data_IF_832545674619
#
_entry.id   IF_832545674619
#
_cell.length_a   1.000
_cell.length_b   1.000
_cell.length_c   1.000
_cell.angle_alpha   90.00
_cell.angle_beta   90.00
_cell.angle_gamma   90.00
#
_symmetry.space_group_name_H-M   'P 1'
#
loop_
_entity.id
_entity.type
_entity.pdbx_description
1 polymer ?
#
# COMPACT_ATOMS: atom_id res chain seq x y z
N UNK A 1 -8.89 -35.94 -30.37
CA UNK A 1 -9.04 -34.40 -30.78
C UNK A 1 -10.06 -33.71 -30.00
N UNK A 2 -9.91 -33.53 -28.70
CA UNK A 2 -10.82 -32.61 -28.20
C UNK A 2 -11.25 -31.52 -28.60
N UNK A 3 -12.11 -30.80 -29.18
CA UNK A 3 -13.32 -29.89 -29.31
C UNK A 3 -13.05 -28.95 -28.35
N UNK A 4 -12.07 -27.98 -28.35
CA UNK A 4 -11.94 -27.00 -27.23
C UNK A 4 -12.79 -26.04 -27.41
N UNK A 5 -13.82 -26.15 -26.45
CA UNK A 5 -14.97 -25.22 -26.11
C UNK A 5 -14.32 -23.57 -26.65
N UNK A 6 -14.10 -22.78 -27.66
CA UNK A 6 -13.96 -21.92 -27.74
C UNK A 6 -14.69 -20.83 -26.74
N UNK A 7 -13.61 -19.78 -25.88
CA UNK A 7 -14.79 -18.86 -24.85
C UNK A 7 -15.78 -18.18 -25.60
N UNK A 8 -16.72 -18.22 -25.52
CA UNK A 8 -17.79 -17.48 -25.83
C UNK A 8 -18.32 -15.90 -25.34
N UNK A 9 -18.60 -15.23 -25.76
CA UNK A 9 -19.41 -13.88 -25.28
C UNK A 9 -18.24 -13.07 -24.19
N UNK A 10 -18.80 -12.56 -23.25
CA UNK A 10 -18.29 -11.21 -21.98
C UNK A 10 -17.05 -12.41 -21.35
N UNK A 11 -17.14 -13.77 -21.31
CA UNK A 11 -15.69 -14.14 -21.21
C UNK A 11 -14.47 -14.19 -21.30
N UNK A 12 -14.42 -14.20 -23.23
CA UNK A 12 -13.35 -14.20 -23.87
C UNK A 12 -12.76 -12.52 -23.80
N UNK A 13 -14.24 -11.51 -24.03
CA UNK A 13 -13.26 -10.20 -23.41
C UNK A 13 -13.10 -9.88 -22.48
N UNK A 14 -13.09 -10.52 -21.20
CA UNK A 14 -12.50 -10.57 -19.79
C UNK A 14 -11.15 -10.93 -19.70
N UNK A 15 -10.89 -12.28 -20.75
CA UNK A 15 -9.61 -13.09 -20.92
C UNK A 15 -8.84 -11.91 -21.94
N UNK A 16 -9.16 -11.61 -23.09
CA UNK A 16 -8.79 -10.45 -24.30
C UNK A 16 -8.20 -9.26 -22.92
N UNK A 17 -9.02 -8.55 -22.96
CA UNK A 17 -8.57 -7.81 -21.54
C UNK A 17 -7.24 -7.38 -20.92
N UNK A 18 -7.64 -8.88 -20.01
CA UNK A 18 -6.69 -9.66 -18.88
C UNK A 18 -5.38 -9.70 -19.74
N UNK A 19 -5.23 -10.47 -20.97
CA UNK A 19 -3.77 -10.32 -21.78
C UNK A 19 -3.90 -9.00 -22.54
N UNK A 20 -4.09 -8.23 -22.58
CA UNK A 20 -3.67 -6.49 -22.90
C UNK A 20 -3.24 -5.75 -22.00
N UNK A 21 -3.97 -5.67 -20.31
CA UNK A 21 -3.54 -4.86 -19.70
C UNK A 21 -2.10 -5.75 -18.94
N UNK A 22 -2.06 -7.06 -18.38
CA UNK A 22 -1.00 -7.72 -18.32
C UNK A 22 -0.04 -7.46 -19.47
N UNK A 23 -0.12 -7.57 -20.35
CA UNK A 23 1.19 -7.10 -21.43
C UNK A 23 1.63 -5.47 -21.11
N UNK A 24 0.79 -4.42 -21.42
CA UNK A 24 0.63 -3.63 -21.27
C UNK A 24 1.44 -2.98 -19.88
N UNK A 25 0.89 -3.69 -18.70
CA UNK A 25 1.71 -3.15 -17.51
C UNK A 25 2.73 -4.22 -17.25
N UNK A 26 3.18 -5.42 -17.91
CA UNK A 26 4.38 -6.07 -18.17
C UNK A 26 5.54 -4.74 -18.36
N UNK A 27 5.20 -4.45 -19.90
CA UNK A 27 6.73 -3.42 -20.46
C UNK A 27 6.46 -2.01 -19.75
N UNK A 28 5.35 -1.23 -19.41
CA UNK A 28 5.87 -0.41 -18.53
C UNK A 28 6.16 -0.70 -17.64
N UNK A 29 6.15 -1.52 -16.10
CA UNK A 29 6.83 -1.68 -15.43
C UNK A 29 8.26 -2.00 -15.58
N UNK A 30 8.37 -2.76 -16.81
CA UNK A 30 10.40 -3.44 -17.10
C UNK A 30 10.51 -2.19 -17.05
N UNK A 31 10.40 -1.45 -18.12
CA UNK A 31 10.92 -0.42 -18.93
C UNK A 31 11.12 0.76 -18.00
N UNK A 32 9.74 0.90 -17.30
CA UNK A 32 10.32 2.38 -16.09
C UNK A 32 10.77 1.59 -14.93
N UNK A 33 11.03 0.84 -14.27
CA UNK A 33 11.95 -0.03 -13.26
C UNK A 33 13.73 0.11 -13.95
N UNK A 34 13.51 -0.86 -15.40
CA UNK A 34 14.52 -0.51 -16.06
C UNK A 34 15.84 0.90 -15.73
N UNK A 35 15.14 1.58 -16.22
CA UNK A 35 14.82 3.02 -16.56
C UNK A 35 15.48 3.89 -14.78
N UNK A 36 14.22 4.01 -14.22
CA UNK A 36 14.78 4.00 -12.30
C UNK A 36 15.87 3.01 -11.33
N UNK A 37 16.37 2.14 -12.12
CA UNK A 37 17.54 1.67 -11.65
C UNK A 37 18.69 2.04 -12.39
N UNK A 38 18.76 2.14 -13.34
CA UNK A 38 19.30 2.97 -14.38
C UNK A 38 20.08 4.32 -13.50
N UNK A 39 18.95 5.44 -13.19
CA UNK A 39 18.92 6.77 -13.22
C UNK A 39 19.51 6.90 -11.67
N UNK A 40 19.26 5.84 -10.52
CA UNK A 40 19.30 5.80 -9.14
C UNK A 40 20.82 5.30 -8.81
N UNK A 41 21.27 4.27 -10.15
CA UNK A 41 22.39 4.02 -10.02
C UNK A 41 23.22 4.63 -10.23
N UNK A 42 23.25 5.66 -11.43
CA UNK A 42 24.55 6.85 -12.09
C UNK A 42 24.23 8.00 -11.18
N UNK A 43 22.78 8.45 -10.72
CA UNK A 43 22.26 9.44 -10.18
C UNK A 43 23.94 9.66 -8.82
N UNK A 44 23.70 8.19 -7.93
CA UNK A 44 24.46 7.94 -6.47
C UNK A 44 26.00 7.95 -6.81
N UNK A 45 26.52 7.81 -7.96
CA UNK A 45 27.73 8.10 -8.26
C UNK A 45 28.50 9.16 -8.78
N UNK A 46 27.58 9.95 -9.39
CA UNK A 46 27.91 11.57 -9.86
C UNK A 46 27.93 13.04 -8.54
N UNK A 47 26.35 12.49 -7.62
CA UNK A 47 26.64 13.58 -6.93
C UNK A 47 26.18 12.89 -5.34
N UNK A 48 27.09 13.29 -4.33
CA UNK A 48 26.73 12.89 -2.97
C UNK A 48 25.31 13.96 -2.45
N UNK A 49 25.05 14.86 -3.26
CA UNK A 49 23.99 15.78 -2.78
C UNK A 49 22.48 15.19 -3.31
N UNK A 50 22.79 14.16 -4.34
CA UNK A 50 21.55 13.31 -4.46
C UNK A 50 21.65 11.59 -4.15
N UNK A 51 22.04 11.37 -3.20
CA UNK A 51 21.83 9.71 -3.02
C UNK A 51 21.23 9.98 -2.10
N UNK A 52 20.52 10.36 -1.50
CA UNK A 52 18.96 10.20 -0.93
C UNK A 52 17.71 9.92 -1.88
N UNK A 53 17.69 10.65 -2.88
CA UNK A 53 17.04 10.73 -3.97
C UNK A 53 17.17 8.88 -4.94
N UNK A 54 18.42 8.90 -5.34
CA UNK A 54 19.11 7.68 -5.70
C UNK A 54 18.78 6.56 -5.09
N UNK A 55 18.61 6.55 -3.51
CA UNK A 55 18.07 5.11 -2.83
C UNK A 55 16.90 4.82 -2.86
N UNK A 56 15.56 6.03 -3.62
CA UNK A 56 14.21 5.97 -3.00
C UNK A 56 14.17 5.54 -4.77
N UNK A 57 14.93 5.75 -5.71
CA UNK A 57 14.63 5.51 -7.19
C UNK A 57 15.18 4.10 -7.65
N UNK A 58 16.19 3.79 -6.74
CA UNK A 58 16.74 2.36 -6.63
C UNK A 58 15.46 1.53 -6.16
N UNK A 59 14.99 1.84 -4.93
CA UNK A 59 13.63 0.97 -4.53
C UNK A 59 12.46 0.43 -5.64
N UNK A 60 11.66 1.96 -5.71
CA UNK A 60 10.89 1.70 -7.19
C UNK A 60 11.32 1.29 -8.31
N UNK A 61 12.15 1.28 -8.94
CA UNK A 61 12.86 0.39 -9.69
C UNK A 61 12.40 -1.24 -9.78
N UNK A 62 13.21 -1.33 -8.47
CA UNK A 62 12.89 -2.61 -8.17
C UNK A 62 11.53 -3.22 -7.93
N UNK A 63 10.87 -2.48 -6.96
CA UNK A 63 9.30 -2.86 -7.18
C UNK A 63 8.69 -2.68 -8.19
N UNK A 64 9.10 -2.08 -9.07
CA UNK A 64 8.41 -1.67 -10.32
C UNK A 64 8.53 -3.47 -11.40
N UNK A 65 9.74 -3.62 -11.45
CA UNK A 65 11.14 -4.67 -11.82
C UNK A 65 9.88 -6.50 -11.32
N UNK A 66 9.40 -6.18 -9.90
CA UNK A 66 8.58 -7.42 -9.14
C UNK A 66 7.42 -7.46 -9.85
N UNK A 67 6.31 -5.50 -9.91
CA UNK A 67 5.09 -5.83 -10.26
C UNK A 67 5.29 -6.16 -11.96
N UNK A 68 6.32 -6.29 -12.66
CA UNK A 68 6.19 -6.67 -14.49
C UNK A 68 6.55 -8.42 -14.51
N UNK A 69 7.28 -9.19 -13.10
CA UNK A 69 7.34 -10.23 -12.99
C UNK A 69 6.15 -10.90 -12.18
N UNK A 70 5.05 -10.06 -11.62
CA UNK A 70 3.31 -10.26 -11.16
C UNK A 70 2.86 -10.05 -12.60
N UNK A 71 2.90 -9.95 -13.84
CA UNK A 71 2.12 -9.64 -14.16
C UNK A 71 2.10 -11.03 -15.39
N UNK A 72 3.50 -11.65 -15.36
CA UNK A 72 3.75 -12.95 -16.12
C UNK A 72 2.59 -13.54 -16.15
N UNK A 73 2.69 -14.04 -14.40
CA UNK A 73 1.66 -15.50 -14.23
C UNK A 73 -0.24 -15.10 -14.60
N UNK A 74 -0.32 -13.60 -14.65
CA UNK A 74 -1.63 -12.76 -14.87
C UNK A 74 -2.00 -13.49 -16.65
N UNK A 75 -0.59 -12.62 -17.28
CA UNK A 75 -0.55 -13.18 -19.07
C UNK A 75 -0.78 -14.11 -19.04
N UNK A 76 0.55 -15.11 -18.64
CA UNK A 76 -0.08 -17.04 -18.87
C UNK A 76 -1.71 -17.50 -18.62
N UNK A 77 -1.98 -16.94 -17.59
CA UNK A 77 -3.70 -17.42 -17.02
C UNK A 77 -3.93 -16.99 -18.05
N UNK A 78 -4.49 -16.15 -18.87
CA UNK A 78 -5.13 -15.12 -19.43
C UNK A 78 -5.05 -16.07 -20.75
N UNK A 79 -3.88 -16.43 -21.25
CA UNK A 79 -3.52 -17.26 -22.46
C UNK A 79 -3.95 -18.59 -22.31
N UNK A 80 -3.66 -19.06 -21.57
CA UNK A 80 -4.26 -20.81 -21.44
C UNK A 80 -5.91 -20.38 -21.17
N UNK A 81 -6.59 -19.99 -20.62
CA UNK A 81 -8.04 -19.20 -20.67
C UNK A 81 -8.25 -18.94 -22.09
N UNK A 82 -7.96 -18.10 -23.04
CA UNK A 82 -8.41 -17.89 -24.18
C UNK A 82 -8.35 -19.49 -25.16
N UNK A 83 -7.49 -20.04 -25.13
CA UNK A 83 -7.00 -21.93 -25.16
C UNK A 83 -8.19 -22.54 -24.64
N UNK A 84 -8.69 -22.25 -23.79
CA UNK A 84 -9.60 -23.03 -23.31
C UNK A 84 -8.75 -24.13 -22.77
N UNK A 85 -7.46 -24.22 -22.10
CA UNK A 85 -6.58 -25.06 -20.97
C UNK A 85 -6.55 -24.50 -19.48
N UNK A 86 -6.87 -25.14 -18.55
CA UNK A 86 -6.64 -24.99 -17.62
C UNK A 86 -5.24 -24.80 -17.23
N UNK A 87 -4.87 -23.68 -16.17
CA UNK A 87 -3.02 -23.20 -15.69
C UNK A 87 -2.79 -24.49 -14.63
N UNK A 88 -1.51 -25.17 -15.20
CA UNK A 88 -1.10 -26.24 -14.46
C UNK A 88 -1.09 -26.04 -12.99
N UNK A 89 -1.42 -26.74 -11.76
CA UNK A 89 -1.44 -26.18 -10.51
C UNK A 89 0.34 -26.77 -10.32
N UNK A 90 1.16 -25.66 -9.00
CA UNK A 90 1.76 -25.67 -8.39
C UNK A 90 1.72 -27.11 -7.48
N UNK A 91 2.14 -28.50 -7.54
CA UNK A 91 2.01 -29.18 -6.54
C UNK A 91 2.29 -28.46 -4.85
N UNK A 92 1.69 -29.39 -4.29
CA UNK A 92 1.76 -29.10 -2.64
C UNK A 92 2.74 -29.15 -2.34
N UNK A 93 3.85 -29.60 -2.25
CA UNK A 93 5.55 -30.14 -2.34
C UNK A 93 5.70 -28.48 -2.71
N UNK A 94 6.07 -27.98 -3.79
CA UNK A 94 6.48 -26.71 -4.52
C UNK A 94 6.01 -26.32 -3.95
N UNK A 95 4.50 -25.81 -3.18
CA UNK A 95 3.99 -25.01 -2.58
C UNK A 95 4.51 -24.56 -1.00
N UNK A 96 5.07 -25.61 -0.29
CA UNK A 96 5.77 -25.51 0.72
C UNK A 96 7.24 -25.26 0.62
N UNK A 97 7.90 -25.52 -0.42
CA UNK A 97 9.66 -25.29 -0.60
C UNK A 97 9.33 -23.81 -1.50
N UNK A 98 8.42 -23.41 -1.72
CA UNK A 98 8.18 -21.89 -2.10
C UNK A 98 7.99 -20.92 -0.42
N UNK A 99 7.13 -21.60 0.17
CA UNK A 99 7.27 -21.11 1.65
C UNK A 99 8.42 -20.97 2.65
N UNK A 100 8.63 -22.54 2.42
CA UNK A 100 10.16 -22.26 3.19
C UNK A 100 10.85 -20.95 2.58
N UNK A 101 11.39 -20.88 1.46
CA UNK A 101 12.12 -19.89 1.05
C UNK A 101 12.11 -18.69 0.89
N UNK A 102 10.78 -18.15 1.09
CA UNK A 102 10.06 -16.82 1.04
C UNK A 102 10.24 -16.42 2.63
N UNK A 103 10.78 -17.73 3.72
CA UNK A 103 11.41 -16.41 5.05
C UNK A 103 12.41 -16.97 5.26
N UNK A 104 13.17 -17.71 4.29
CA UNK A 104 14.75 -18.26 4.05
C UNK A 104 15.30 -16.61 3.48
N UNK A 105 14.82 -16.13 2.68
CA UNK A 105 14.78 -14.56 1.82
C UNK A 105 14.69 -13.41 2.43
N UNK A 106 13.82 -13.52 3.56
CA UNK A 106 13.53 -12.72 4.21
C UNK A 106 14.33 -12.49 5.51
N UNK A 107 14.60 -13.55 5.97
CA UNK A 107 16.00 -13.76 6.71
C UNK A 107 17.53 -13.32 6.63
N UNK A 108 17.41 -13.62 5.22
CA UNK A 108 19.05 -13.04 4.55
C UNK A 108 18.58 -11.69 4.63
N UNK A 109 17.38 -11.23 3.56
CA UNK A 109 17.52 -9.72 3.53
C UNK A 109 17.49 -8.75 5.11
N UNK A 110 17.08 -9.48 5.92
CA UNK A 110 17.02 -8.62 7.44
C UNK A 110 18.83 -8.57 7.59
N UNK A 111 19.93 -9.97 7.52
CA UNK A 111 21.13 -9.60 7.73
C UNK A 111 21.43 -9.46 6.80
N UNK A 112 21.33 -9.06 5.54
CA UNK A 112 21.92 -8.49 4.40
C UNK A 112 22.14 -6.83 4.66
N UNK A 113 20.77 -6.60 4.74
CA UNK A 113 20.49 -5.05 4.83
C UNK A 113 21.28 -4.74 6.38
N UNK A 114 21.44 -5.31 7.59
CA UNK A 114 22.08 -5.25 8.66
C UNK A 114 23.64 -4.82 8.41
N UNK A 115 24.07 -5.77 7.42
CA UNK A 115 25.29 -5.80 7.13
C UNK A 115 26.15 -4.57 6.19
N UNK A 116 25.17 -4.49 5.08
CA UNK A 116 25.49 -3.85 3.46
C UNK A 116 25.14 -2.75 3.50
N UNK A 117 23.72 -2.32 4.17
CA UNK A 117 23.54 -0.31 4.32
C UNK A 117 24.47 0.33 4.31
N UNK A 118 25.87 0.22 5.24
CA UNK A 118 26.74 1.10 5.25
C UNK A 118 27.49 1.38 4.00
N UNK A 119 27.36 0.81 2.97
CA UNK A 119 28.26 0.64 2.07
C UNK A 119 27.39 1.33 1.20
N UNK A 120 27.66 2.61 0.61
CA UNK A 120 26.79 3.32 -0.46
C UNK A 120 27.38 3.03 -1.87
N UNK A 121 28.43 2.02 -2.28
CA UNK A 121 28.39 1.10 -3.45
C UNK A 121 27.66 0.18 -3.91
N UNK A 122 26.85 -0.68 -2.50
CA UNK A 122 26.15 -2.01 -2.53
C UNK A 122 24.69 -1.12 -2.65
N UNK A 123 24.39 0.44 -2.56
CA UNK A 123 22.63 -0.16 -2.95
C UNK A 123 22.23 -0.08 -3.33
N UNK A 124 21.94 -0.48 -4.68
CA UNK A 124 21.79 -1.56 -5.38
C UNK A 124 21.31 -2.96 -5.32
N UNK A 125 22.47 -3.43 -4.08
CA UNK A 125 21.92 -4.21 -3.79
C UNK A 125 20.90 -4.42 -2.39
N UNK A 126 21.47 -3.33 -1.24
CA UNK A 126 20.28 -2.83 -0.48
C UNK A 126 19.24 -2.83 -1.20
N UNK A 127 18.95 -2.38 -2.08
CA UNK A 127 17.57 -1.63 -2.29
C UNK A 127 16.33 -2.78 -2.98
N UNK A 128 17.25 -3.92 -3.37
CA UNK A 128 16.78 -5.17 -3.72
C UNK A 128 16.80 -6.11 -2.57
N UNK A 129 17.45 -6.24 -1.58
CA UNK A 129 16.94 -6.87 -0.25
C UNK A 129 15.47 -6.40 0.34
N UNK A 130 15.62 -4.99 1.02
CA UNK A 130 14.43 -4.08 1.15
C UNK A 130 13.02 -4.61 0.39
N UNK A 131 13.20 -5.22 -0.58
CA UNK A 131 11.91 -5.73 -1.65
C UNK A 131 11.29 -6.91 -0.43
N UNK A 132 11.86 -8.30 0.24
CA UNK A 132 11.94 -8.77 0.71
C UNK A 132 11.17 -8.73 1.69
N UNK A 133 11.76 -8.24 2.66
CA UNK A 133 11.41 -7.04 3.83
C UNK A 133 10.17 -6.37 3.92
N UNK A 134 9.47 -6.03 3.34
CA UNK A 134 8.41 -5.77 3.30
C UNK A 134 7.04 -6.70 2.61
N UNK A 135 7.80 -7.37 1.27
CA UNK A 135 6.67 -7.99 0.25
C UNK A 135 6.37 -9.75 1.13
N UNK A 136 7.73 -9.98 2.02
CA UNK A 136 7.33 -11.87 2.90
C UNK A 136 6.03 -11.80 3.56
N UNK A 137 6.13 -10.62 4.47
CA UNK A 137 4.97 -10.10 5.16
C UNK A 137 3.56 -9.97 5.05
N UNK A 138 3.46 -9.27 4.09
CA UNK A 138 2.28 -8.76 3.64
C UNK A 138 1.83 -10.45 3.01
N UNK A 139 2.55 -11.36 1.91
CA UNK A 139 2.21 -12.61 1.66
C UNK A 139 1.86 -13.48 2.25
N UNK A 140 2.37 -13.41 3.53
CA UNK A 140 2.09 -14.23 4.85
C UNK A 140 0.76 -13.92 5.31
N UNK A 141 -0.01 -12.40 5.72
CA UNK A 141 -1.20 -12.06 5.78
C UNK A 141 -1.78 -12.55 5.45
N UNK A 142 -1.68 -11.93 3.43
CA UNK A 142 -2.40 -12.52 2.57
C UNK A 142 -2.90 -14.32 2.91
N UNK A 143 -1.82 -14.90 2.71
CA UNK A 143 -1.27 -16.42 3.08
C UNK A 143 -2.43 -16.96 4.03
N UNK A 144 -2.77 -16.46 5.42
CA UNK A 144 -3.52 -16.23 6.28
C UNK A 144 -4.70 -16.35 6.62
N UNK A 145 -5.24 -14.76 5.43
CA UNK A 145 -6.55 -14.69 5.16
C UNK A 145 -6.87 -15.45 4.32
N UNK A 146 -6.39 -15.97 2.95
CA UNK A 146 -6.73 -16.89 2.21
C UNK A 146 -7.13 -18.03 2.35
N UNK A 147 -6.76 -18.59 3.69
CA UNK A 147 -6.14 -20.03 3.93
C UNK A 147 -7.97 -20.77 3.90
N UNK A 148 -7.60 -21.55 3.12
CA UNK A 148 -9.30 -22.65 2.38
C UNK A 148 -10.39 -21.65 1.83
N UNK A 149 -10.08 -20.71 1.39
CA UNK A 149 -10.69 -19.31 0.64
C UNK A 149 -9.87 -19.46 -0.96
N UNK A 150 -11.44 -18.49 -1.82
CA UNK A 150 -10.49 -18.92 -3.31
C UNK A 150 -11.20 -17.76 -3.54
N UNK A 151 -10.98 -16.66 -4.48
CA UNK A 151 -11.69 -16.14 -5.46
C UNK A 151 -12.16 -16.41 -6.86
N UNK A 152 -11.88 -17.58 -7.19
CA UNK A 152 -12.18 -18.63 -7.64
C UNK A 152 -11.07 -19.29 -8.65
N UNK A 153 -11.28 -19.29 -10.34
CA UNK A 153 -10.09 -20.00 -10.83
C UNK A 153 -9.17 -19.00 -11.24
N UNK A 154 -7.84 -19.86 -11.55
CA UNK A 154 -6.56 -18.91 -11.85
C UNK A 154 -6.80 -17.77 -12.62
N UNK A 155 -7.18 -17.71 -13.53
CA UNK A 155 -6.98 -16.18 -14.45
C UNK A 155 -8.43 -15.21 -13.66
N UNK A 156 -9.02 -15.46 -12.97
CA UNK A 156 -9.63 -14.53 -11.99
C UNK A 156 -8.82 -14.09 -10.76
N UNK A 157 -8.29 -14.80 -10.08
CA UNK A 157 -6.94 -14.77 -9.29
C UNK A 157 -6.48 -13.61 -9.62
N UNK A 158 -5.11 -14.06 -10.99
CA UNK A 158 -4.20 -13.06 -11.08
C UNK A 158 -4.79 -11.98 -11.93
N UNK A 159 -5.86 -12.26 -12.62
CA UNK A 159 -6.73 -10.79 -13.38
C UNK A 159 -6.90 -10.06 -12.14
N UNK A 160 -7.20 -10.18 -11.21
CA UNK A 160 -7.43 -9.14 -10.07
C UNK A 160 -6.28 -8.52 -9.31
N UNK A 161 -5.13 -9.67 -9.49
CA UNK A 161 -3.41 -8.97 -9.11
C UNK A 161 -3.46 -7.81 -10.33
N UNK A 162 -3.45 -8.33 -11.76
CA UNK A 162 -2.97 -7.08 -13.08
C UNK A 162 -4.02 -6.15 -12.71
N UNK A 163 -5.08 -6.02 -12.69
CA UNK A 163 -6.24 -5.39 -12.37
C UNK A 163 -5.91 -4.37 -11.21
N UNK A 164 -5.70 -4.82 -10.03
CA UNK A 164 -4.92 -3.80 -9.06
C UNK A 164 -4.00 -3.14 -9.39
N UNK A 165 -2.75 -3.37 -9.91
CA UNK A 165 -1.39 -2.73 -9.87
C UNK A 165 -1.76 -1.89 -11.01
N UNK A 166 -2.48 -2.26 -12.60
CA UNK A 166 -2.86 -1.25 -13.57
C UNK A 166 -3.55 -0.50 -13.14
N UNK A 167 -4.81 -0.43 -12.45
CA UNK A 167 -5.99 0.15 -12.65
C UNK A 167 -6.05 1.17 -10.88
N UNK A 168 -6.80 -0.12 -10.11
CA UNK A 168 -6.86 0.40 -9.20
C UNK A 168 -5.62 1.39 -8.53
N UNK A 169 -4.66 1.39 -8.78
CA UNK A 169 -3.36 2.15 -7.74
C UNK A 169 -3.75 3.79 -8.53
N UNK A 170 -3.81 3.26 -10.02
CA UNK A 170 -3.73 4.85 -10.87
C UNK A 170 -5.09 5.62 -10.35
N UNK A 171 -6.13 4.87 -10.24
CA UNK A 171 -7.54 5.56 -9.64
C UNK A 171 -7.13 5.69 -8.40
N UNK A 172 -7.10 5.12 -7.75
CA UNK A 172 -6.64 5.55 -6.26
C UNK A 172 -5.88 6.82 -5.92
N UNK A 173 -4.43 6.68 -6.58
CA UNK A 173 -3.55 7.96 -7.03
C UNK A 173 -4.57 9.48 -7.31
N UNK A 174 -5.47 9.08 -8.52
CA UNK A 174 -6.00 9.90 -8.80
C UNK A 174 -6.79 10.58 -7.78
N UNK A 175 -7.65 9.80 -7.39
CA UNK A 175 -8.37 10.15 -6.24
C UNK A 175 -8.26 11.20 -4.96
N UNK A 176 -7.03 10.91 -4.88
CA UNK A 176 -6.35 11.27 -3.71
C UNK A 176 -5.64 12.75 -4.25
N UNK A 177 -4.97 12.57 -5.67
CA UNK A 177 -4.56 13.81 -6.06
C UNK A 177 -5.86 15.12 -6.27
N UNK A 178 -6.99 14.73 -6.46
CA UNK A 178 -7.87 15.47 -6.85
C UNK A 178 -8.25 16.08 -5.51
N UNK A 179 -8.44 15.23 -4.30
CA UNK A 179 -8.85 15.61 -2.88
C UNK A 179 -8.06 16.64 -2.02
N UNK A 180 -6.48 16.01 -2.62
CA UNK A 180 -5.41 17.30 -2.10
C UNK A 180 -5.51 18.96 -3.16
N UNK A 181 -5.90 18.59 -4.31
CA UNK A 181 -6.04 19.72 -5.54
C UNK A 181 -7.72 20.44 -4.57
N UNK A 182 -8.52 20.28 -3.98
CA UNK A 182 -9.63 20.89 -3.43
C UNK A 182 -8.91 20.96 -1.94
N UNK A 183 -8.12 20.48 -1.20
CA UNK A 183 -7.63 20.87 0.30
C UNK A 183 -6.71 21.97 -0.32
N UNK A 184 -5.79 22.17 -0.69
CA UNK A 184 -5.09 23.30 -1.47
C UNK A 184 -5.56 24.66 -2.41
N UNK A 185 -6.90 24.07 -2.77
CA UNK A 185 -7.57 25.40 -2.77
C UNK A 185 -8.23 26.24 -1.72
N UNK A 186 -8.50 25.43 -0.70
CA UNK A 186 -9.67 25.74 0.39
C UNK A 186 -8.32 26.37 1.30
N UNK A 187 -6.85 25.69 1.29
CA UNK A 187 -6.17 26.04 2.35
C UNK A 187 -5.52 27.91 1.51
N UNK A 188 -5.62 27.62 0.18
CA UNK A 188 -5.19 29.18 -0.35
C UNK A 188 -6.29 30.15 -0.13
N UNK A 189 -7.30 29.76 -0.34
CA UNK A 189 -8.20 31.18 -0.13
C UNK A 189 -7.89 31.45 1.42
N UNK A 190 -8.56 30.32 2.04
CA UNK A 190 -8.13 30.96 3.91
C UNK A 190 -6.70 31.94 4.16
N UNK A 191 -5.69 31.56 3.16
CA UNK A 191 -4.59 31.96 3.90
C UNK A 191 -4.35 33.45 2.99
N UNK A 192 -5.32 33.55 2.14
CA UNK A 192 -5.47 34.81 0.75
C UNK A 192 -6.17 35.59 2.52
N UNK A 193 -6.48 35.50 3.46
CA UNK A 193 -7.40 35.92 4.67
C UNK A 193 -6.39 36.28 5.56
N UNK A 194 -4.87 35.62 5.64
CA UNK A 194 -4.14 35.83 6.78
C UNK A 194 -2.52 36.63 6.37
N UNK A 195 -3.07 37.99 5.80
CA UNK A 195 -2.06 38.77 5.03
C UNK A 195 -0.26 38.39 5.92
N UNK A 196 -0.29 38.25 7.28
CA UNK A 196 1.24 37.87 7.98
C UNK A 196 1.81 36.63 7.67
N UNK A 197 0.65 35.84 7.72
CA UNK A 197 1.55 34.17 7.36
C UNK A 197 1.28 34.57 5.84
N UNK A 198 1.67 35.12 5.30
CA UNK A 198 1.35 34.69 3.74
C UNK A 198 2.49 35.84 3.43
N UNK A 199 2.86 36.94 4.17
CA UNK A 199 4.24 37.41 3.95
C UNK A 199 5.65 36.30 4.64
N UNK A 200 5.59 35.58 5.56
CA UNK A 200 6.19 35.07 6.32
C UNK A 200 6.84 33.74 5.34
N UNK A 201 5.36 33.18 4.65
CA UNK A 201 5.69 32.21 3.81
C UNK A 201 6.19 32.28 2.49
N UNK A 202 6.36 33.63 1.95
CA UNK A 202 6.86 34.73 1.04
C UNK A 202 8.17 34.38 1.48
N UNK A 203 8.41 35.15 2.94
CA UNK A 203 9.92 35.23 2.88
C UNK A 203 10.83 34.22 2.66
N UNK A 204 10.29 32.93 3.92
CA UNK A 204 11.24 31.46 3.57
C UNK A 204 11.02 30.77 2.49
N UNK A 205 10.08 31.00 1.26
CA UNK A 205 10.31 30.88 0.23
C UNK A 205 11.38 31.39 -0.76
N UNK A 206 12.00 32.43 -0.50
CA UNK A 206 13.01 33.44 -1.07
C UNK A 206 13.54 33.18 -0.32
N UNK A 207 13.94 32.86 1.07
CA UNK A 207 15.20 32.37 1.91
C UNK A 207 15.73 30.78 1.05
N UNK A 208 15.06 30.10 1.05
CA UNK A 208 15.10 28.64 -0.08
C UNK A 208 15.21 28.89 -1.33
N UNK A 209 14.52 29.29 -1.94
CA UNK A 209 14.92 29.47 -3.22
C UNK A 209 16.43 30.06 -4.05
N UNK A 210 16.59 31.38 -2.71
CA UNK A 210 18.16 31.78 -2.64
C UNK A 210 18.90 30.82 -2.15
N UNK A 211 18.96 29.40 -1.38
CA UNK A 211 19.89 29.04 -1.10
C UNK A 211 20.65 29.56 0.57
N UNK A 212 19.84 30.05 0.98
CA UNK A 212 20.51 31.19 2.05
C UNK A 212 19.66 30.74 2.91
N UNK A 213 18.93 29.72 3.32
CA UNK A 213 18.04 29.41 4.47
C UNK A 213 19.00 28.30 4.94
N UNK A 214 19.52 28.99 6.24
CA UNK A 214 19.80 27.81 7.42
C UNK A 214 18.92 26.73 7.91
N UNK A 215 19.69 25.64 7.79
CA UNK A 215 18.73 24.12 7.96
C UNK A 215 18.10 24.14 9.44
N UNK A 216 18.82 25.16 10.52
CA UNK A 216 17.91 25.20 11.90
C UNK A 216 17.04 26.14 11.78
N UNK A 217 16.89 27.62 10.85
CA UNK A 217 15.76 28.13 10.53
C UNK A 217 14.39 27.30 9.72
N UNK A 218 14.70 26.61 8.76
CA UNK A 218 13.98 25.69 8.54
C UNK A 218 13.01 24.61 8.99
N UNK A 219 14.04 24.32 9.92
CA UNK A 219 13.54 23.09 11.64
C UNK A 219 12.22 23.72 12.05
N UNK A 220 12.89 25.37 12.40
CA UNK A 220 11.90 26.00 13.81
C UNK A 220 10.72 26.52 12.80
N UNK A 221 11.19 27.05 11.18
CA UNK A 221 9.80 26.98 10.87
C UNK A 221 8.77 26.20 10.57
N UNK A 222 8.82 24.96 10.13
CA UNK A 222 8.25 23.72 9.94
C UNK A 222 7.64 23.60 11.23
N UNK A 223 8.62 24.03 12.63
CA UNK A 223 7.76 23.38 13.82
C UNK A 223 6.84 24.22 14.40
N UNK A 224 6.78 25.91 13.96
CA UNK A 224 5.95 26.68 14.02
C UNK A 224 5.15 26.50 13.49
N UNK A 225 4.85 26.15 11.91
CA UNK A 225 3.58 25.78 11.65
C UNK A 225 2.86 25.15 11.63
N UNK A 226 3.51 23.70 12.48
CA UNK A 226 2.53 22.02 12.80
C UNK A 226 2.29 23.08 14.26
N UNK A 227 2.56 23.82 14.76
CA UNK A 227 2.19 23.78 15.86
C UNK A 227 1.15 25.31 16.00
N UNK A 228 0.76 25.34 14.92
CA UNK A 228 -0.21 26.21 14.75
C UNK A 228 -1.42 24.88 14.26
N UNK A 229 -2.95 25.15 15.26
CA UNK A 229 -4.08 23.94 15.50
C UNK A 229 -4.45 24.28 14.25
N UNK A 230 -4.73 25.08 13.29
CA UNK A 230 -5.00 24.75 12.10
C UNK A 230 -4.17 23.71 11.18
N UNK A 231 -2.92 23.73 11.04
CA UNK A 231 -1.98 22.60 9.96
C UNK A 231 -1.96 21.66 11.15
N UNK A 232 -2.26 21.10 12.17
CA UNK A 232 -1.96 20.15 13.02
C UNK A 232 -3.28 19.22 12.82
N UNK A 233 -4.63 19.79 13.26
CA UNK A 233 -5.99 19.53 12.70
C UNK A 233 -6.13 19.11 11.20
N UNK A 234 -5.74 19.82 10.48
CA UNK A 234 -6.04 19.69 9.51
C UNK A 234 -5.41 18.44 8.76
N UNK A 235 -4.45 18.61 9.39
CA UNK A 235 -2.95 17.11 9.11
C UNK A 235 -4.47 16.25 9.38
N UNK A 236 -4.32 16.38 10.83
CA UNK A 236 -4.86 14.74 11.45
C UNK A 236 -6.00 14.00 10.57
N UNK A 237 -7.15 15.07 10.54
CA UNK A 237 -8.59 15.41 9.48
C UNK A 237 -7.97 14.45 7.56
N UNK A 238 -6.92 15.32 7.44
CA UNK A 238 -6.65 14.53 6.04
C UNK A 238 -6.29 13.30 6.28
N UNK A 239 -5.34 12.97 6.77
CA UNK A 239 -4.51 12.03 7.16
C UNK A 239 -5.16 10.31 7.75
N UNK A 240 -5.67 10.70 8.53
CA UNK A 240 -6.59 10.09 9.58
C UNK A 240 -7.78 9.47 9.11
N UNK A 241 -8.94 10.70 8.34
CA UNK A 241 -9.91 10.71 7.85
C UNK A 241 -10.40 10.73 6.35
N UNK A 242 -10.10 11.99 5.55
CA UNK A 242 -9.85 11.90 4.07
C UNK A 242 -9.33 10.57 3.38
N UNK A 243 -8.11 10.69 3.84
CA UNK A 243 -7.59 9.56 2.57
C UNK A 243 -8.03 8.22 3.43
N UNK A 244 -8.03 8.00 4.56
CA UNK A 244 -8.93 5.92 4.80
C UNK A 244 -10.25 5.91 4.06
N UNK A 245 -11.11 7.11 4.45
CA UNK A 245 -12.07 6.83 3.01
C UNK A 245 -12.48 6.66 1.68
N UNK A 246 -11.14 7.37 0.68
CA UNK A 246 -11.07 7.33 0.01
C UNK A 246 -10.22 5.68 -0.70
N UNK A 247 -8.91 5.09 0.47
CA UNK A 247 -8.48 4.20 0.23
C UNK A 247 -9.53 3.05 0.37
N UNK A 248 -10.23 2.92 1.28
CA UNK A 248 -10.78 1.82 1.79
C UNK A 248 -12.07 1.60 0.50
N UNK A 249 -12.45 2.54 0.15
CA UNK A 249 -13.17 2.56 -0.61
C UNK A 249 -12.68 1.92 -2.07
N UNK A 250 -12.09 2.31 -2.72
CA UNK A 250 -11.28 2.24 -3.71
C UNK A 250 -10.28 0.86 -3.91
N UNK A 251 -9.68 0.36 -3.21
CA UNK A 251 -9.09 -1.33 -2.51
C UNK A 251 -9.55 -2.19 -3.21
N UNK A 252 -11.05 -2.56 -2.58
CA UNK A 252 -12.09 -3.37 -3.50
C UNK A 252 -12.29 -3.72 -4.86
N UNK A 253 -11.71 -2.44 -5.74
CA UNK A 253 -12.51 -2.13 -7.04
C UNK A 253 -12.26 -2.97 -7.58
N UNK A 254 -11.36 -4.29 -7.83
CA UNK A 254 -11.64 -5.51 -8.47
C UNK A 254 -12.93 -6.37 -8.59
N UNK A 255 -12.97 -6.51 -7.01
CA UNK A 255 -14.67 -7.01 -6.72
C UNK A 255 -15.72 -6.11 -7.60
N UNK A 256 -15.75 -5.04 -8.02
CA UNK A 256 -17.19 -4.43 -8.59
C UNK A 256 -16.70 -4.85 -10.25
N UNK A 257 -15.74 -5.32 -10.99
CA UNK A 257 -15.46 -5.56 -12.51
C UNK A 257 -16.14 -7.21 -12.41
N UNK A 258 -15.95 -7.55 -11.24
CA UNK A 258 -16.20 -9.12 -11.03
C UNK A 258 -17.85 -9.12 -10.72
N UNK A 259 -18.88 -8.11 -9.90
CA UNK A 259 -20.14 -7.62 -9.86
C UNK A 259 -21.15 -8.48 -10.76
N UNK A 260 -20.95 -9.04 -11.84
CA UNK A 260 -21.41 -9.36 -12.74
C UNK A 260 -21.69 -11.08 -12.97
N UNK A 261 -20.76 -11.43 -11.89
CA UNK A 261 -20.39 -13.07 -11.85
C UNK A 261 -21.03 -14.06 -10.13
N UNK A 262 -22.17 -13.17 -9.60
CA UNK A 262 -22.59 -14.42 -8.53
C UNK A 262 -21.15 -14.37 -7.56
N UNK A 263 -20.50 -13.50 -6.95
CA UNK A 263 -19.44 -13.83 -6.33
C UNK A 263 -19.98 -14.03 -4.54
N UNK A 264 -19.36 -14.96 -4.01
CA UNK A 264 -19.39 -15.17 -2.68
C UNK A 264 -18.96 -14.00 -1.96
N UNK A 265 -19.72 -14.26 -0.61
CA UNK A 265 -19.11 -13.06 0.35
C UNK A 265 -17.33 -13.87 0.63
N UNK A 266 -17.00 -15.09 0.73
CA UNK A 266 -15.50 -15.61 0.66
C UNK A 266 -14.99 -15.45 -0.42
N UNK A 267 -15.22 -15.05 -1.75
CA UNK A 267 -14.80 -14.72 -2.81
C UNK A 267 -14.21 -13.02 -2.56
N UNK A 268 -15.61 -12.73 -2.36
CA UNK A 268 -15.63 -10.96 -2.29
C UNK A 268 -14.09 -10.79 -1.28
N UNK A 269 -14.33 -11.42 0.30
CA UNK A 269 -12.80 -11.39 0.73
C UNK A 269 -12.02 -11.31 0.62
N UNK A 270 -11.20 -12.62 -0.16
CA UNK A 270 -10.30 -12.80 -0.75
C UNK A 270 -9.91 -12.20 -1.85
N UNK A 271 -10.60 -11.19 -3.09
CA UNK A 271 -10.70 -10.44 -3.70
C UNK A 271 -10.27 -9.02 -2.78
N UNK A 272 -10.73 -9.17 -2.15
CA UNK A 272 -10.03 -7.32 -1.00
C UNK A 272 -8.82 -8.30 -0.51
N UNK A 273 -8.35 -9.05 0.37
CA UNK A 273 -7.02 -9.62 0.63
C UNK A 273 -6.58 -9.31 -0.61
N UNK A 274 -6.66 -9.77 -1.78
CA UNK A 274 -5.86 -9.26 -3.05
C UNK A 274 -5.25 -7.51 -3.20
N UNK A 275 -6.52 -6.51 -3.45
CA UNK A 275 -6.51 -5.61 -3.24
C UNK A 275 -5.75 -4.83 -2.45
N UNK A 276 -5.84 -5.19 -1.28
CA UNK A 276 -4.96 -5.00 0.36
C UNK A 276 -3.66 -5.01 0.29
N UNK A 277 -3.80 -6.55 -0.28
CA UNK A 277 -1.93 -6.46 -0.37
C UNK A 277 -1.30 -6.46 -1.64
N UNK A 278 -1.87 -5.68 -2.90
CA UNK A 278 -1.27 -4.93 -3.90
C UNK A 278 -1.34 -3.63 -3.45
N UNK A 279 -1.79 -3.13 -2.79
CA UNK A 279 -1.87 -1.61 -2.01
C UNK A 279 -0.82 -1.19 -0.84
N UNK A 280 -1.05 -2.42 -0.23
CA UNK A 280 -0.15 -2.16 1.22
C UNK A 280 1.52 -2.65 0.16
N UNK A 281 1.89 -3.36 -0.80
CA UNK A 281 3.16 -3.66 -1.22
C UNK A 281 3.62 -2.25 -1.93
N UNK A 282 2.86 -1.59 -2.82
CA UNK A 282 3.13 -0.18 -3.18
C UNK A 282 3.09 1.08 -1.85
N UNK A 283 2.19 1.19 -1.76
CA UNK A 283 2.62 1.87 -0.30
C UNK A 283 3.83 1.89 0.95
N UNK A 284 3.89 0.74 1.20
CA UNK A 284 5.39 0.37 1.79
C UNK A 284 6.46 0.67 1.26
N UNK A 285 6.25 0.30 -0.13
CA UNK A 285 7.92 -0.03 -0.77
C UNK A 285 7.97 1.58 -1.25
N UNK A 286 7.16 2.50 -1.49
CA UNK A 286 7.02 3.65 -1.75
C UNK A 286 7.58 4.59 -0.55
N UNK A 287 7.52 4.32 0.30
CA UNK A 287 7.32 4.88 1.60
C UNK A 287 8.69 4.31 2.66
N UNK A 288 9.27 3.27 2.11
CA UNK A 288 10.06 3.07 2.60
C UNK A 288 11.15 3.52 1.38
N UNK A 289 12.13 4.30 1.58
CA UNK A 289 13.55 4.74 1.03
C UNK A 289 14.98 3.23 1.51
N UNK A 290 16.11 3.63 1.22
CA UNK A 290 17.49 2.77 1.33
C UNK A 290 17.67 3.53 2.92
N UNK A 291 17.78 2.51 4.12
CA UNK A 291 18.02 2.73 5.59
C UNK A 291 19.40 3.43 5.32
N UNK A 292 18.83 4.49 6.20
CA UNK A 292 20.22 5.48 6.24
C UNK A 292 20.79 5.67 8.22
N UNK A 293 20.10 5.19 8.36
CA UNK A 293 19.82 5.33 9.83
C UNK A 293 19.32 3.94 11.06
N UNK A 294 20.13 4.34 11.99
CA UNK A 294 19.84 3.17 13.44
C UNK A 294 17.94 3.10 13.72
N UNK A 295 17.25 3.64 13.44
CA UNK A 295 15.66 2.92 13.68
C UNK A 295 15.17 2.49 12.69
N UNK A 296 15.76 1.92 11.24
CA UNK A 296 15.44 1.12 10.22
C UNK A 296 14.54 -0.11 10.37
N UNK A 297 14.67 -0.26 11.56
CA UNK A 297 13.69 -1.89 12.61
C UNK A 297 12.24 -1.61 12.78
N UNK A 298 12.54 -0.27 13.50
CA UNK A 298 11.24 0.17 13.89
C UNK A 298 10.49 0.78 12.69
N UNK A 299 10.73 1.46 11.79
CA UNK A 299 10.05 1.87 10.22
C UNK A 299 9.45 0.25 9.95
N UNK A 300 10.33 -0.70 10.09
CA UNK A 300 10.02 -2.00 8.99
C UNK A 300 9.01 -2.59 9.82
N UNK A 301 8.95 -2.44 11.36
CA UNK A 301 7.63 -2.95 11.91
C UNK A 301 6.43 -2.16 11.64
N UNK A 302 6.74 -0.95 11.67
CA UNK A 302 5.59 0.28 11.63
C UNK A 302 5.22 -0.47 10.24
N UNK A 303 5.89 -0.57 8.75
CA UNK A 303 5.49 -1.37 7.55
C UNK A 303 4.89 -2.42 7.86
N UNK A 304 5.14 -3.34 8.21
CA UNK A 304 4.55 -4.69 8.93
C UNK A 304 3.27 -4.70 9.04
N UNK A 305 3.13 -3.43 9.96
CA UNK A 305 1.93 -3.48 10.56
C UNK A 305 0.79 -3.06 9.41
N UNK A 306 0.76 -1.83 9.20
CA UNK A 306 0.17 -1.40 7.47
C UNK A 306 0.00 -1.80 6.64
N UNK A 307 1.29 -3.04 6.72
CA UNK A 307 0.64 -4.14 5.54
C UNK A 307 -0.42 -4.89 6.14
N UNK A 308 -0.33 -5.85 7.09
CA UNK A 308 -1.25 -6.59 7.62
C UNK A 308 -2.71 -5.29 7.85
N UNK A 309 -2.55 -4.09 8.22
CA UNK A 309 -3.83 -3.32 8.38
C UNK A 309 -4.79 -3.72 6.68
N UNK A 310 -3.67 -2.82 5.76
CA UNK A 310 -4.53 -3.13 4.66
C UNK A 310 -5.27 -4.24 3.76
N UNK A 311 -4.23 -5.46 4.22
CA UNK A 311 -4.89 -6.82 3.98
C UNK A 311 -6.13 -7.06 4.36
N UNK A 312 -6.38 -6.81 5.72
CA UNK A 312 -7.45 -7.40 6.42
C UNK A 312 -8.75 -6.19 6.41
N UNK A 313 -8.18 -5.32 5.79
CA UNK A 313 -8.94 -4.19 5.90
C UNK A 313 -9.81 -3.91 4.81
N UNK A 314 -9.25 -3.95 3.32
CA UNK A 314 -9.29 -4.54 2.06
C UNK A 314 -10.18 -5.76 1.94
N UNK A 315 -9.94 -6.66 2.68
CA UNK A 315 -10.75 -8.01 2.79
C UNK A 315 -12.27 -7.97 3.23
N UNK A 316 -11.89 -7.40 4.34
CA UNK A 316 -13.85 -7.02 5.22
C UNK A 316 -14.42 -6.14 4.73
N UNK A 317 -13.84 -5.10 3.52
CA UNK A 317 -14.69 -4.09 2.39
C UNK A 317 -14.76 -5.10 1.69
N UNK A 318 -14.23 -5.91 1.10
CA UNK A 318 -14.66 -6.64 -0.22
C UNK A 318 -15.75 -7.59 0.63
N UNK A 319 -15.80 -8.41 1.33
CA UNK A 319 -16.75 -9.13 2.11
C UNK A 319 -17.83 -8.21 1.93
N UNK A 320 -18.13 -7.43 2.81
CA UNK A 320 -19.25 -6.41 2.63
C UNK A 320 -19.65 -6.01 1.45
N UNK A 321 -18.86 -5.21 0.39
CA UNK A 321 -19.39 -5.44 -1.12
C UNK A 321 -20.03 -6.64 -1.76
N UNK A 322 -19.47 -7.62 -1.84
CA UNK A 322 -20.11 -8.83 -2.42
C UNK A 322 -21.49 -9.17 -1.70
N UNK A 323 -21.47 -8.98 -0.28
CA UNK A 323 -22.35 -9.44 0.16
C UNK A 323 -23.53 -8.62 -0.14
N UNK A 324 -23.38 -7.35 -0.16
CA UNK A 324 -24.76 -6.21 -1.05
C UNK A 324 -24.38 -6.61 -1.87
N UNK A 325 -23.95 -6.66 -2.87
CA UNK A 325 -24.41 -7.27 -4.40
C UNK A 325 -24.88 -8.00 -4.94
N UNK A 326 -24.82 -9.13 -3.86
CA UNK A 326 -25.76 -10.30 -4.54
C UNK A 326 -26.56 -10.91 -3.22
N UNK A 327 -26.18 -10.38 -1.90
CA UNK A 327 -27.25 -11.01 -1.20
C UNK A 327 -27.99 -9.79 -0.99
N UNK A 328 -27.79 -8.54 -0.87
CA UNK A 328 -28.66 -7.18 -0.91
C UNK A 328 -28.51 -6.98 0.59
N UNK A 329 -27.32 -7.23 1.51
CA UNK A 329 -27.19 -6.89 2.75
C UNK A 329 -25.99 -5.69 2.80
N UNK A 330 -26.74 -4.20 2.43
CA UNK A 330 -26.39 -3.60 2.10
C UNK A 330 -25.69 -2.96 3.68
N UNK A 331 -26.31 -3.10 5.02
CA UNK A 331 -26.14 -3.28 6.07
C UNK A 331 -24.54 -3.57 6.19
N UNK A 332 -24.29 -4.62 5.76
CA UNK A 332 -23.12 -4.99 6.57
C UNK A 332 -21.95 -4.27 5.26
N UNK A 333 -22.14 -3.79 4.35
CA UNK A 333 -21.24 -3.46 3.10
C UNK A 333 -20.85 -2.07 4.03
N UNK A 334 -21.81 -1.36 4.72
CA UNK A 334 -21.50 0.14 5.25
C UNK A 334 -21.31 0.00 6.61
N UNK A 335 -21.22 -1.07 7.42
CA UNK A 335 -20.64 -1.44 8.62
C UNK A 335 -19.09 -1.86 8.14
N UNK A 336 -18.95 -3.18 7.31
CA UNK A 336 -17.46 -2.99 6.95
C UNK A 336 -16.81 -2.25 6.38
N UNK A 337 -17.60 -1.26 5.69
CA UNK A 337 -16.70 0.20 5.39
C UNK A 337 -16.14 0.87 6.52
N UNK A 338 -17.16 1.47 7.64
CA UNK A 338 -16.98 2.37 8.32
C UNK A 338 -15.83 1.71 8.82
N UNK A 339 -16.39 0.34 9.51
CA UNK A 339 -15.38 -0.20 10.28
C UNK A 339 -13.77 -0.03 9.86
N UNK A 340 -13.36 -0.34 8.84
CA UNK A 340 -12.41 -0.25 7.60
C UNK A 340 -11.85 0.76 7.76
N UNK A 341 -12.62 2.06 7.63
CA UNK A 341 -11.97 3.49 7.86
C UNK A 341 -11.41 4.03 8.98
N UNK A 342 -12.66 3.13 9.88
CA UNK A 342 -12.22 3.80 11.79
C UNK A 342 -11.21 3.22 11.96
N UNK A 343 -10.84 2.24 11.86
CA UNK A 343 -9.36 1.24 12.37
C UNK A 343 -8.46 1.58 11.38
N UNK A 344 -8.53 2.10 9.99
CA UNK A 344 -7.20 2.74 9.53
C UNK A 344 -7.05 4.05 9.65
N UNK A 345 -7.91 4.90 10.03
CA UNK A 345 -7.84 6.38 10.51
C UNK A 345 -7.60 6.44 12.05
N UNK A 346 -7.80 5.36 12.80
CA UNK A 346 -7.19 5.35 13.84
C UNK A 346 -5.33 5.23 13.93
N UNK A 347 -5.61 4.15 13.13
CA UNK A 347 -3.19 3.81 12.42
C UNK A 347 -2.98 5.20 12.07
N UNK A 348 -3.66 5.61 11.02
CA UNK A 348 -2.71 6.97 10.65
C UNK A 348 -2.58 7.86 11.54
N UNK A 349 -4.04 8.04 12.55
CA UNK A 349 -3.97 9.00 13.69
C UNK A 349 -2.42 9.26 14.61
N UNK A 350 -2.22 7.59 14.94
CA UNK A 350 -1.33 7.16 16.16
C UNK A 350 -0.22 7.22 15.10
N UNK A 351 0.18 7.15 14.37
CA UNK A 351 1.36 6.86 13.28
C UNK A 351 1.64 8.00 13.33
N UNK A 352 0.62 9.59 12.72
CA UNK A 352 1.35 11.01 12.74
C UNK A 352 1.49 11.52 14.07
N UNK A 353 0.73 10.88 15.18
CA UNK A 353 1.39 11.56 16.03
C UNK A 353 2.76 11.34 16.93
N UNK A 354 2.72 9.77 16.88
CA UNK A 354 4.02 9.14 16.95
C UNK A 354 5.41 10.11 16.05
N UNK A 355 5.06 10.05 15.37
CA UNK A 355 5.84 11.27 14.46
C UNK A 355 6.06 12.75 14.89
N UNK A 356 5.24 13.27 14.96
CA UNK A 356 5.20 14.70 15.02
C UNK A 356 4.97 15.07 16.63
N UNK A 357 4.86 14.43 17.79
CA UNK A 357 4.77 14.39 19.34
C UNK A 357 6.40 14.92 19.61
N UNK A 358 7.59 14.13 19.33
CA UNK A 358 8.49 14.30 19.25
C UNK A 358 9.08 15.81 19.23
N UNK A 359 8.96 16.36 18.11
CA UNK A 359 9.44 17.61 17.05
C UNK A 359 8.37 18.76 18.16
N UNK A 360 7.36 18.82 18.52
CA UNK A 360 6.65 19.68 18.83
C UNK A 360 7.14 20.30 20.05
N UNK A 361 7.42 21.77 20.51
CA UNK A 361 7.88 22.18 21.75
C UNK A 361 6.79 21.99 22.52
N UNK A 362 7.26 21.26 23.75
CA UNK A 362 6.13 20.84 25.07
C UNK A 362 6.40 22.27 25.64
N UNK A 363 5.23 23.04 25.51
CA UNK A 363 4.35 23.98 26.20
C UNK A 363 4.06 23.83 26.92
N UNK A 364 4.20 24.45 28.32
CA UNK A 364 3.31 24.67 29.55
C UNK A 364 1.57 25.07 28.60
N UNK A 365 1.42 25.46 27.98
CA UNK A 365 -0.07 25.20 27.62
C UNK A 365 -0.75 24.27 26.21
N UNK A 366 0.40 23.27 26.17
CA UNK A 366 0.18 22.09 25.25
C UNK A 366 -0.44 20.97 26.67
N UNK A 367 -1.90 21.01 26.77
CA UNK A 367 -2.19 20.12 27.50
C UNK A 367 -1.63 18.88 27.86
N UNK A 368 -1.88 18.03 28.66
CA UNK A 368 -0.81 17.00 28.66
C UNK A 368 -1.11 15.82 27.80
N UNK A 369 -2.25 16.11 27.28
CA UNK A 369 -3.05 14.85 26.30
C UNK A 369 -2.67 14.55 25.28
N UNK A 370 -1.90 15.38 24.47
CA UNK A 370 -1.60 15.12 22.96
C UNK A 370 -0.18 14.41 22.94
N UNK A 371 0.66 14.55 24.14
CA UNK A 371 2.03 14.06 24.29
C UNK A 371 1.77 12.97 25.46
N UNK A 372 0.55 12.65 25.90
CA UNK A 372 0.14 11.39 26.60
C UNK A 372 -0.40 10.03 25.53
N UNK A 373 -1.04 10.98 23.97
CA UNK A 373 -1.78 9.99 23.09
C UNK A 373 -0.44 9.61 22.36
N UNK A 374 0.58 10.73 21.98
CA UNK A 374 1.98 10.17 21.70
C UNK A 374 2.43 9.22 22.08
N UNK A 375 2.89 8.99 23.47
CA UNK A 375 3.11 8.27 24.20
C UNK A 375 2.60 7.10 24.20
N UNK A 376 1.33 6.87 23.87
CA UNK A 376 0.74 5.81 24.03
C UNK A 376 0.53 5.36 22.60
N UNK A 377 0.68 5.92 21.73
CA UNK A 377 1.15 5.57 20.40
C UNK A 377 1.03 4.26 20.27
N UNK A 378 2.66 4.19 20.30
CA UNK A 378 3.03 2.56 20.26
C UNK A 378 2.43 1.57 20.59
N UNK A 379 2.15 1.45 22.04
CA UNK A 379 0.92 1.06 22.48
C UNK A 379 -0.19 0.64 21.55
N UNK A 380 -1.12 1.65 21.43
CA UNK A 380 -2.13 1.29 20.32
C UNK A 380 -1.86 0.97 18.94
N UNK A 381 -1.01 1.15 18.59
CA UNK A 381 0.01 0.49 17.04
C UNK A 381 -0.14 -0.92 17.18
N UNK A 382 0.19 -1.16 18.38
CA UNK A 382 0.34 -2.56 18.48
C UNK A 382 -1.00 -3.38 19.40
N UNK A 383 -1.95 -2.44 19.80
CA UNK A 383 -3.11 -3.12 20.20
C UNK A 383 -3.58 -3.51 18.66
N UNK A 384 -3.67 -2.64 17.19
CA UNK A 384 -4.15 -2.34 16.17
C UNK A 384 -3.83 -3.39 15.61
N UNK A 385 -2.66 -3.81 15.52
CA UNK A 385 -1.78 -4.54 15.06
C UNK A 385 -2.23 -6.06 15.59
N UNK A 386 -2.72 -6.39 16.72
CA UNK A 386 -3.56 -7.10 17.03
C UNK A 386 -5.28 -7.24 16.77
N UNK A 387 -5.38 -6.54 16.78
CA UNK A 387 -7.08 -6.25 16.66
C UNK A 387 -6.76 -6.95 14.88
N UNK A 388 -6.49 -6.31 14.00
CA UNK A 388 -6.11 -6.92 12.54
C UNK A 388 -6.38 -8.30 12.35
N UNK A 389 -5.13 -9.16 13.49
CA UNK A 389 -4.61 -10.06 13.25
C UNK A 389 -5.69 -11.04 13.20
N UNK A 390 -6.31 -10.72 14.60
CA UNK A 390 -7.65 -11.17 15.43
C UNK A 390 -8.73 -11.27 14.54
N UNK A 391 -9.14 -10.19 13.90
CA UNK A 391 -10.22 -9.90 12.63
C UNK A 391 -9.95 -10.72 11.23
N UNK A 392 -8.95 -10.96 10.68
CA UNK A 392 -8.42 -11.94 9.45
C UNK A 392 -8.55 -13.11 9.74
N UNK A 393 -8.05 -13.78 10.77
CA UNK A 393 -8.52 -15.07 11.11
C UNK A 393 -9.87 -15.42 11.52
N UNK A 394 -10.61 -14.75 12.48
CA UNK A 394 -11.91 -14.69 12.69
C UNK A 394 -12.66 -14.50 11.68
N UNK A 395 -12.57 -13.55 10.44
CA UNK A 395 -13.28 -13.29 9.31
C UNK A 395 -12.88 -14.71 8.51
N UNK A 396 -11.72 -15.42 8.24
CA UNK A 396 -11.75 -16.41 7.64
C UNK A 396 -12.12 -17.36 8.13
N UNK A 397 -11.99 -18.02 9.14
CA UNK A 397 -12.98 -18.75 10.18
C UNK A 397 -14.38 -18.85 9.47
N UNK A 398 -15.23 -17.67 10.30
CA UNK A 398 -16.43 -17.74 9.73
C UNK A 398 -17.08 -17.76 8.14
N UNK A 399 -16.00 -17.55 7.38
CA UNK A 399 -16.54 -17.89 5.93
C UNK A 399 -16.05 -19.10 5.12
N UNK A 400 -15.22 -19.64 6.01
CA UNK A 400 -14.91 -21.25 5.83
C UNK A 400 -16.41 -21.96 5.96
N UNK A 401 -16.66 -21.55 6.95
CA UNK A 401 -18.34 -21.77 7.73
C UNK A 401 -19.80 -21.88 7.13
N UNK A 402 -19.71 -20.99 6.30
CA UNK A 402 -21.05 -20.49 5.46
C UNK A 402 -20.65 -21.58 4.29
N UNK A 403 -21.79 -22.21 3.94
CA UNK A 403 -22.13 -23.04 3.22
C UNK A 403 -21.77 -22.00 1.39
N UNK A 404 -21.34 -22.69 0.31
CA UNK A 404 -21.25 -21.95 -0.84
C UNK A 404 -22.31 -22.12 -1.32
N UNK A 405 -23.30 -20.84 -1.55
CA UNK A 405 -25.05 -20.65 -1.82
C UNK A 405 -24.76 -20.90 -3.63
#
# INVERSE_FOLDING_TARGET
MAEGSMLQGRAKIYAIAQVVISSLGFLSSLIGGGLLLAFGFFSGMIDPLTANDAGLMLVIGWTSLLIAAAFIPALISAVFHLQGRPMPALQPSTQRIIKFALILIWIVSILGVLLISRFQVLNLITSLLIIPLVLVPILFFFMIGARKLSLGNRPRVWGAVAFNFSIMMPVVLLAELVLFFFIFMIAAIWLAGQPELLSQIMMYAEQISSGLMNPLEAEQFVTDLISRPIFLNGSILVVSVLVPLIEEFFKPMAIWFLAGKRLTPSQGFVGGLIGGACFAMLESLGAVGIPAESEWLMLLFGRTGTGLLHVTLSGLVGWGFASAFYNRKWGRAIFTYLLAVTIHGLWNFFALLSGIVPILPISEEMDNLPVLLGQLGVFVLVGLFVINLVLLFNVNRQLQQQPAE
#
